data_IF_718821661275
#
_entry.id   IF_718821661275
#
_cell.length_a   1.000
_cell.length_b   1.000
_cell.length_c   1.000
_cell.angle_alpha   90.00
_cell.angle_beta   90.00
_cell.angle_gamma   90.00
#
_symmetry.space_group_name_H-M   'P 1'
#
loop_
_entity.id
_entity.type
_entity.pdbx_description
1 polymer ?
#
# COMPACT_ATOMS: atom_id res chain seq x y z
N UNK A 1 -29.40 -30.10 13.11
CA UNK A 1 -29.53 -28.46 12.61
C UNK A 1 -28.74 -28.73 11.59
N UNK A 2 -29.14 -27.70 10.32
CA UNK A 2 -28.76 -27.30 9.24
C UNK A 2 -26.85 -27.01 9.64
N UNK A 3 -26.20 -27.65 8.66
CA UNK A 3 -24.92 -27.13 8.86
C UNK A 3 -24.59 -26.07 7.59
N UNK A 4 -25.24 -24.65 8.55
CA UNK A 4 -24.71 -23.65 7.79
C UNK A 4 -23.78 -23.78 6.98
N UNK A 5 -23.23 -23.60 5.63
CA UNK A 5 -22.09 -23.86 4.87
C UNK A 5 -20.76 -22.71 5.85
N UNK A 6 -20.07 -23.30 5.88
CA UNK A 6 -18.98 -22.69 6.38
C UNK A 6 -18.71 -21.54 5.53
N UNK A 7 -18.70 -20.10 6.33
CA UNK A 7 -18.09 -19.02 5.25
C UNK A 7 -16.96 -18.21 6.20
N UNK A 8 -15.50 -18.82 5.90
CA UNK A 8 -14.18 -18.17 5.77
C UNK A 8 -14.32 -16.58 6.71
N UNK A 9 -14.29 -15.66 7.63
CA UNK A 9 -13.92 -14.70 8.24
C UNK A 9 -12.59 -14.13 8.31
N UNK A 10 -12.91 -12.83 7.09
CA UNK A 10 -11.35 -12.20 7.41
C UNK A 10 -10.96 -11.48 8.73
N UNK A 11 -9.69 -11.57 8.98
CA UNK A 11 -9.38 -11.02 10.62
C UNK A 11 -8.33 -9.86 10.30
N UNK A 12 -8.41 -8.88 10.31
CA UNK A 12 -7.45 -7.96 10.13
C UNK A 12 -6.78 -6.50 10.95
N UNK A 13 -5.93 -5.94 11.06
CA UNK A 13 -5.12 -5.18 12.30
C UNK A 13 -5.35 -3.96 11.53
N UNK A 14 -5.15 -3.49 10.32
CA UNK A 14 -5.03 -2.28 10.31
C UNK A 14 -5.70 -1.90 8.49
N UNK A 15 -7.06 -1.93 8.52
CA UNK A 15 -7.97 -1.77 7.77
C UNK A 15 -7.18 -0.38 6.66
N UNK A 16 -7.12 0.80 7.32
CA UNK A 16 -6.37 1.83 6.91
C UNK A 16 -5.02 1.75 6.67
N UNK A 17 -4.30 0.55 7.35
CA UNK A 17 -2.84 0.35 6.48
C UNK A 17 -2.90 -0.59 5.44
N UNK A 18 -3.70 -1.21 5.29
CA UNK A 18 -4.11 -1.89 4.11
C UNK A 18 -4.49 -1.00 2.73
N UNK A 19 -5.31 -0.08 3.35
CA UNK A 19 -6.12 0.46 2.38
C UNK A 19 -5.51 1.69 1.84
N UNK A 20 -4.60 1.92 2.91
CA UNK A 20 -3.21 3.42 2.41
C UNK A 20 -2.27 2.57 1.70
N UNK A 21 -2.07 1.45 2.17
CA UNK A 21 -0.94 0.35 1.18
C UNK A 21 -1.77 0.19 -0.51
N UNK A 22 -2.68 -0.61 -0.49
CA UNK A 22 -3.07 -0.42 -1.18
C UNK A 22 -3.82 0.88 -2.72
N UNK A 23 -4.09 1.91 -1.72
CA UNK A 23 -3.99 3.13 -2.43
C UNK A 23 -2.55 3.83 -3.03
N UNK A 24 -1.46 3.87 -2.23
CA UNK A 24 -0.05 3.88 -2.37
C UNK A 24 0.17 3.25 -3.92
N UNK A 25 -0.14 1.93 -3.62
CA UNK A 25 -0.08 0.98 -5.28
C UNK A 25 -0.66 1.27 -6.62
N UNK A 26 -1.92 1.90 -5.97
CA UNK A 26 -2.97 2.43 -6.96
C UNK A 26 -2.73 3.58 -7.54
N UNK A 27 -2.28 4.44 -6.71
CA UNK A 27 -1.77 5.57 -7.30
C UNK A 27 -0.72 5.59 -8.04
N UNK A 28 0.77 4.92 -7.42
CA UNK A 28 1.69 4.64 -8.11
C UNK A 28 1.41 3.84 -9.61
N UNK A 29 0.43 3.21 -9.51
CA UNK A 29 0.10 2.92 -10.88
C UNK A 29 -0.81 3.53 -11.89
N UNK A 30 -1.51 4.55 -11.66
CA UNK A 30 -1.97 5.57 -12.22
C UNK A 30 -1.17 6.46 -12.48
N UNK A 31 -0.41 7.02 -11.84
CA UNK A 31 0.93 7.68 -12.43
C UNK A 31 1.85 7.27 -13.62
N UNK A 32 2.23 6.27 -12.95
CA UNK A 32 2.88 5.49 -14.40
C UNK A 32 1.86 4.92 -15.29
N UNK A 33 0.67 4.96 -15.59
CA UNK A 33 0.04 4.78 -16.71
C UNK A 33 -0.13 6.29 -17.06
N UNK A 34 -0.35 7.55 -16.86
CA UNK A 34 -0.11 9.12 -17.23
C UNK A 34 1.34 8.83 -17.91
N UNK A 35 2.15 8.64 -17.39
CA UNK A 35 3.70 8.75 -17.50
C UNK A 35 3.68 7.66 -18.98
N UNK A 36 3.67 6.95 -18.66
CA UNK A 36 3.31 5.95 -20.12
C UNK A 36 2.43 6.55 -21.55
N UNK A 37 1.43 6.96 -20.99
CA UNK A 37 0.68 7.70 -22.24
C UNK A 37 1.71 8.65 -22.78
N UNK A 38 2.38 10.11 -21.94
CA UNK A 38 2.77 11.12 -22.61
C UNK A 38 3.87 10.87 -22.94
N UNK A 39 4.65 9.85 -22.38
CA UNK A 39 6.01 8.99 -22.83
C UNK A 39 5.38 8.54 -24.71
N UNK A 40 4.99 8.17 -24.53
CA UNK A 40 4.05 7.14 -25.96
C UNK A 40 3.75 8.68 -26.98
N UNK A 41 3.07 9.79 -26.68
CA UNK A 41 2.82 10.62 -27.23
C UNK A 41 3.73 11.50 -27.11
N UNK A 42 4.44 11.85 -26.82
CA UNK A 42 6.40 12.27 -26.95
C UNK A 42 7.27 11.60 -28.04
N UNK A 43 7.31 10.11 -27.82
CA UNK A 43 8.05 9.21 -28.77
C UNK A 43 7.41 8.57 -29.49
N UNK A 44 6.53 8.74 -30.10
CA UNK A 44 5.46 7.90 -31.20
C UNK A 44 6.20 7.64 -32.03
N UNK A 45 6.73 8.77 -32.74
CA UNK A 45 7.68 8.23 -33.98
C UNK A 45 8.89 7.67 -34.06
N UNK A 46 9.46 7.32 -32.80
CA UNK A 46 10.68 6.52 -32.97
C UNK A 46 10.22 5.05 -32.27
N UNK A 47 8.80 4.63 -32.15
CA UNK A 47 8.28 3.46 -31.13
C UNK A 47 9.13 3.24 -30.05
N UNK A 48 9.41 4.07 -28.79
CA UNK A 48 10.17 4.48 -27.63
C UNK A 48 9.39 3.55 -26.46
N UNK A 49 9.73 2.10 -26.06
CA UNK A 49 8.82 1.50 -25.38
C UNK A 49 8.63 2.24 -23.71
N UNK A 50 7.91 2.44 -23.18
CA UNK A 50 7.70 2.87 -21.66
C UNK A 50 8.13 1.14 -20.91
N UNK A 51 9.15 0.88 -20.07
CA UNK A 51 9.09 -0.03 -19.87
C UNK A 51 9.90 0.11 -18.46
N UNK A 52 10.06 -0.91 -17.67
CA UNK A 52 10.09 -1.07 -15.95
C UNK A 52 11.51 -0.51 -16.06
N UNK A 53 12.39 -0.38 -17.01
CA UNK A 53 13.95 -0.29 -16.67
C UNK A 53 13.69 1.42 -17.09
N UNK A 54 13.05 1.80 -17.93
CA UNK A 54 12.71 3.51 -17.84
C UNK A 54 12.18 4.02 -16.39
N UNK A 55 11.70 3.05 -15.96
CA UNK A 55 10.51 3.56 -14.56
C UNK A 55 11.76 3.80 -13.72
N UNK A 56 13.06 2.98 -13.35
CA UNK A 56 14.21 2.78 -13.25
C UNK A 56 15.04 4.13 -13.28
N UNK A 57 15.64 4.22 -14.30
CA UNK A 57 15.94 5.48 -15.41
C UNK A 57 15.64 7.10 -14.69
N UNK A 58 14.29 7.17 -14.45
CA UNK A 58 13.82 8.29 -14.41
C UNK A 58 13.54 8.47 -12.76
N UNK A 59 13.79 7.35 -12.12
CA UNK A 59 13.83 7.72 -10.75
C UNK A 59 15.17 7.83 -10.53
N UNK A 60 16.04 7.65 -10.65
CA UNK A 60 17.49 7.92 -10.51
C UNK A 60 18.26 9.06 -11.32
N UNK A 61 17.21 9.73 -12.23
CA UNK A 61 17.98 10.99 -13.04
C UNK A 61 18.09 11.99 -12.14
N UNK A 62 19.12 12.53 -12.06
CA UNK A 62 19.06 14.11 -11.52
C UNK A 62 18.54 15.16 -12.09
N UNK A 63 18.64 14.99 -13.33
CA UNK A 63 18.19 15.91 -14.75
C UNK A 63 17.08 15.06 -15.08
N UNK A 64 16.26 15.35 -15.42
CA UNK A 64 14.95 14.87 -15.54
C UNK A 64 15.06 15.48 -17.13
N UNK A 65 15.22 17.10 -17.58
CA UNK A 65 15.17 17.64 -18.99
C UNK A 65 15.99 16.71 -19.53
N UNK A 66 17.71 16.56 -19.26
CA UNK A 66 18.56 16.08 -19.71
C UNK A 66 18.30 14.62 -20.08
N UNK A 67 17.61 13.60 -19.15
CA UNK A 67 17.68 12.65 -19.40
C UNK A 67 16.66 12.65 -20.89
N UNK A 68 15.50 12.97 -21.20
CA UNK A 68 14.42 13.12 -21.97
C UNK A 68 15.12 13.71 -23.49
N UNK A 69 16.02 14.59 -23.18
CA UNK A 69 16.62 15.17 -24.68
C UNK A 69 17.40 13.99 -24.78
N UNK A 70 18.36 13.08 -23.53
CA UNK A 70 19.29 12.37 -24.21
C UNK A 70 18.48 10.82 -24.91
N UNK A 71 17.79 10.52 -24.36
CA UNK A 71 16.64 9.63 -25.13
C UNK A 71 16.10 9.40 -26.25
N UNK A 72 15.55 11.20 -26.72
CA UNK A 72 15.61 11.72 -28.18
C UNK A 72 16.51 11.68 -29.57
N UNK A 73 17.79 12.00 -28.42
CA UNK A 73 18.90 11.75 -29.37
C UNK A 73 19.45 10.67 -29.80
N UNK A 74 19.21 9.44 -28.87
CA UNK A 74 19.13 7.55 -28.61
C UNK A 74 18.55 7.53 -29.78
N UNK A 75 17.58 7.99 -30.21
CA UNK A 75 16.68 7.41 -30.89
C UNK A 75 15.97 8.15 -32.25
N UNK A 76 16.46 9.26 -32.34
CA UNK A 76 16.38 10.24 -33.73
C UNK A 76 17.48 9.56 -34.58
N UNK A 77 17.46 8.74 -36.01
CA UNK A 77 18.67 8.42 -36.45
C UNK A 77 20.03 9.28 -36.97
N UNK A 78 19.67 10.33 -37.26
CA UNK A 78 20.77 11.26 -38.10
C UNK A 78 21.25 11.84 -36.22
N UNK A 79 21.00 12.64 -35.21
CA UNK A 79 21.64 12.90 -34.26
C UNK A 79 22.56 11.51 -33.36
N UNK A 80 21.76 10.28 -33.41
CA UNK A 80 21.93 9.08 -32.95
C UNK A 80 23.49 8.71 -33.05
N UNK A 81 23.62 8.53 -35.02
CA UNK A 81 25.11 8.30 -35.54
C UNK A 81 26.35 9.71 -34.88
N UNK A 82 25.30 11.21 -34.79
CA UNK A 82 26.45 11.78 -34.83
C UNK A 82 26.89 12.10 -33.22
N UNK A 83 26.52 11.31 -32.20
CA UNK A 83 26.73 11.11 -31.06
C UNK A 83 27.42 9.51 -30.96
N UNK A 84 27.10 8.62 -31.65
CA UNK A 84 28.01 7.20 -31.72
C UNK A 84 29.14 7.53 -32.34
N UNK A 85 29.54 8.19 -33.44
CA UNK A 85 31.00 8.98 -34.45
C UNK A 85 31.27 9.30 -33.45
N UNK A 86 31.50 10.14 -31.79
CA UNK A 86 31.79 10.74 -31.10
C UNK A 86 32.30 12.09 -31.70
N UNK A 87 31.54 12.52 -32.70
CA UNK A 87 31.98 13.60 -33.82
C UNK A 87 31.63 14.83 -32.88
N UNK A 88 30.41 14.81 -32.13
CA UNK A 88 29.99 15.74 -31.29
C UNK A 88 29.55 15.07 -29.71
N UNK A 89 30.49 16.16 -28.44
CA UNK A 89 29.61 15.54 -27.37
C UNK A 89 28.17 15.69 -27.12
N UNK A 90 27.60 14.73 -26.44
CA UNK A 90 26.23 14.93 -26.24
C UNK A 90 25.85 16.24 -25.63
N UNK A 91 26.34 17.09 -24.76
CA UNK A 91 26.36 18.59 -24.34
C UNK A 91 26.11 19.07 -25.31
N UNK A 92 26.54 18.83 -26.29
CA UNK A 92 26.83 20.29 -27.20
C UNK A 92 25.87 19.82 -28.03
N UNK A 93 25.10 18.62 -28.56
CA UNK A 93 23.99 17.90 -29.30
C UNK A 93 22.90 18.69 -29.00
N UNK A 94 22.81 18.42 -27.46
CA UNK A 94 21.34 19.38 -26.76
C UNK A 94 21.48 20.67 -26.25
N UNK A 95 22.40 21.29 -26.91
CA UNK A 95 22.72 22.74 -27.14
C UNK A 95 22.17 23.42 -28.54
N UNK A 96 22.22 22.68 -29.48
CA UNK A 96 21.93 22.78 -31.22
C UNK A 96 20.97 22.27 -31.36
N UNK A 97 19.95 21.34 -30.69
CA UNK A 97 19.35 20.68 -31.61
C UNK A 97 17.86 21.18 -30.35
N UNK A 98 16.88 21.80 -31.98
CA UNK A 98 15.62 21.88 -31.08
C UNK A 98 14.94 20.28 -31.02
N UNK A 99 14.39 20.55 -29.42
CA UNK A 99 14.08 19.14 -29.04
C UNK A 99 12.40 19.92 -29.07
N UNK A 100 11.57 18.52 -29.43
CA UNK A 100 10.07 18.64 -28.73
C UNK A 100 10.01 19.25 -27.28
N UNK A 101 8.47 20.00 -27.25
CA UNK A 101 8.74 20.12 -25.84
C UNK A 101 7.57 19.48 -24.43
N UNK A 102 8.86 18.47 -24.21
CA UNK A 102 8.94 17.65 -22.77
C UNK A 102 8.16 18.29 -21.39
N UNK A 103 7.87 19.54 -21.56
CA UNK A 103 7.31 20.23 -19.97
C UNK A 103 6.48 19.73 -19.51
N UNK A 104 5.66 18.95 -20.21
CA UNK A 104 4.35 17.95 -19.93
C UNK A 104 5.22 16.95 -19.22
N UNK A 105 5.28 15.86 -19.94
CA UNK A 105 6.14 15.01 -19.53
C UNK A 105 6.66 14.62 -18.19
N UNK A 106 7.68 15.86 -18.40
CA UNK A 106 9.07 16.21 -17.26
C UNK A 106 7.85 16.39 -16.39
N UNK A 107 7.09 17.17 -15.84
CA UNK A 107 6.39 17.68 -15.06
C UNK A 107 5.82 16.63 -13.99
N UNK A 108 4.75 15.59 -15.32
CA UNK A 108 4.41 14.36 -14.40
C UNK A 108 5.53 13.30 -14.08
N UNK A 109 6.81 12.96 -14.53
CA UNK A 109 8.11 12.47 -14.13
C UNK A 109 8.71 13.13 -12.53
N UNK A 110 8.48 14.44 -12.66
CA UNK A 110 8.72 15.23 -11.28
C UNK A 110 8.31 15.14 -10.16
N UNK A 111 6.60 15.07 -10.91
CA UNK A 111 5.77 15.02 -9.71
C UNK A 111 5.49 13.84 -9.13
N UNK A 112 5.90 12.51 -9.54
CA UNK A 112 5.87 11.34 -9.56
C UNK A 112 7.07 10.97 -8.62
N UNK A 113 8.48 11.75 -9.15
CA UNK A 113 9.42 11.20 -8.06
C UNK A 113 9.36 11.74 -7.00
N UNK A 114 8.64 13.28 -6.73
CA UNK A 114 8.15 14.20 -5.21
C UNK A 114 7.49 13.23 -4.70
N UNK A 115 6.30 12.50 -5.02
CA UNK A 115 5.28 11.54 -4.07
C UNK A 115 6.38 9.97 -4.09
N UNK A 116 7.00 9.84 -4.43
CA UNK A 116 7.24 8.74 -4.30
C UNK A 116 9.06 8.92 -3.07
N UNK A 117 9.22 9.76 -3.21
CA UNK A 117 10.29 10.24 -2.04
C UNK A 117 9.55 10.64 -0.45
N UNK A 118 8.23 11.04 -0.72
CA UNK A 118 7.17 11.49 0.48
C UNK A 118 6.87 9.72 1.15
N UNK A 119 6.40 9.39 0.02
CA UNK A 119 6.08 7.96 0.64
C UNK A 119 6.82 6.68 0.91
N UNK A 120 7.84 6.75 0.67
CA UNK A 120 9.44 6.05 1.03
C UNK A 120 8.78 4.96 -0.03
N UNK A 121 8.60 4.96 -1.33
CA UNK A 121 8.36 4.12 -2.15
C UNK A 121 9.62 3.67 -2.78
N UNK A 122 11.08 4.13 -2.58
CA UNK A 122 11.92 3.99 -3.55
C UNK A 122 12.27 2.75 -3.74
N UNK A 123 12.90 1.76 -2.60
CA UNK A 123 12.89 0.31 -2.29
C UNK A 123 11.95 -0.38 -2.81
N UNK A 124 10.72 -0.49 -2.92
CA UNK A 124 9.52 -1.29 -2.99
C UNK A 124 9.34 -1.36 -4.88
N UNK A 125 9.23 -0.15 -5.73
CA UNK A 125 9.29 -0.47 -6.59
C UNK A 125 10.02 -1.12 -7.38
N UNK A 126 11.31 -1.70 -6.74
CA UNK A 126 12.01 -2.73 -7.21
C UNK A 126 10.81 -4.11 -8.21
N UNK A 127 9.88 -3.78 -7.51
CA UNK A 127 8.71 -5.05 -7.56
C UNK A 127 8.16 -4.48 -9.06
N UNK A 128 7.84 -3.41 -9.70
CA UNK A 128 7.75 -2.44 -10.99
C UNK A 128 7.89 -3.75 -12.16
N UNK A 129 8.61 -4.61 -12.08
CA UNK A 129 8.72 -5.60 -13.31
C UNK A 129 7.70 -7.18 -13.06
N UNK A 130 7.32 -7.26 -11.28
CA UNK A 130 5.97 -7.97 -11.15
C UNK A 130 4.39 -7.39 -11.92
N UNK A 131 4.57 -5.88 -11.47
CA UNK A 131 3.45 -5.23 -11.75
C UNK A 131 3.63 -4.57 -13.21
N UNK A 132 4.81 -5.29 -14.12
CA UNK A 132 4.42 -5.06 -15.58
C UNK A 132 3.79 -6.17 -16.11
N UNK A 133 3.84 -7.25 -15.48
CA UNK A 133 3.56 -8.80 -16.28
C UNK A 133 2.14 -8.71 -17.57
N UNK A 134 1.32 -8.40 -16.84
CA UNK A 134 -0.11 -8.33 -18.08
C UNK A 134 -0.66 -6.63 -18.94
N UNK A 135 0.89 -5.87 -19.16
CA UNK A 135 0.66 -5.27 -20.44
C UNK A 135 0.07 -3.94 -20.15
N UNK A 136 0.05 -3.86 -18.92
CA UNK A 136 -0.50 -1.94 -18.51
C UNK A 136 -0.10 -2.22 -16.76
N UNK A 137 0.44 -1.23 -16.45
CA UNK A 137 0.62 -0.96 -14.84
C UNK A 137 -0.41 -1.88 -14.42
N UNK A 138 -0.43 -2.97 -14.07
CA UNK A 138 -1.76 -3.86 -13.24
C UNK A 138 -1.18 -4.44 -11.74
N UNK A 139 -2.18 -4.09 -11.11
CA UNK A 139 -1.11 -5.09 -9.69
C UNK A 139 -1.38 -6.52 -9.56
N UNK A 140 -0.39 -7.00 -9.43
CA UNK A 140 -0.88 -9.02 -9.67
C UNK A 140 -1.70 -9.34 -8.46
N UNK A 141 -2.25 -9.85 -8.79
CA UNK A 141 -3.09 -11.04 -7.42
C UNK A 141 -2.16 -11.51 -6.87
N UNK A 142 -1.26 -11.94 -6.72
CA UNK A 142 -0.47 -12.44 -5.88
C UNK A 142 0.21 -11.37 -5.15
N UNK A 143 0.02 -10.46 -5.80
CA UNK A 143 0.46 -8.93 -4.50
C UNK A 143 -0.34 -8.64 -4.23
N UNK A 144 -1.49 -8.60 -4.33
CA UNK A 144 -2.96 -8.50 -3.23
C UNK A 144 -2.87 -9.65 -1.90
N UNK A 145 -3.01 -10.56 -3.13
CA UNK A 145 -2.88 -11.81 -1.53
C UNK A 145 -1.66 -11.52 -0.57
N UNK A 146 -0.46 -11.45 -0.88
CA UNK A 146 0.49 -11.53 0.03
C UNK A 146 0.62 -10.19 0.92
N UNK A 147 0.25 -8.85 0.21
CA UNK A 147 -0.12 -7.70 1.10
C UNK A 147 -1.55 -8.25 1.83
N UNK A 148 -2.31 -8.68 1.44
CA UNK A 148 -3.72 -8.94 2.12
C UNK A 148 -2.84 -10.15 3.73
N UNK A 149 -2.26 -11.07 3.29
CA UNK A 149 -1.84 -12.49 4.27
C UNK A 149 -0.73 -11.81 5.38
N UNK A 150 0.23 -10.41 5.03
CA UNK A 150 1.19 -10.04 5.84
C UNK A 150 0.72 -9.11 6.48
N UNK A 151 -0.75 -8.56 6.63
CA UNK A 151 -1.61 -7.82 7.42
C UNK A 151 -2.95 -8.58 8.12
N UNK A 152 -3.57 -9.59 7.65
CA UNK A 152 -4.44 -10.68 7.45
C UNK A 152 -4.67 -11.58 8.05
N UNK A 153 -5.69 -12.60 8.88
CA UNK A 153 -6.00 -13.91 8.64
C UNK A 153 -7.08 -14.34 8.30
N UNK A 154 -7.33 -15.55 7.93
CA UNK A 154 -8.83 -15.89 7.51
C UNK A 154 -9.09 -16.99 8.57
N UNK A 155 -9.96 -17.18 8.91
CA UNK A 155 -10.83 -18.52 10.11
C UNK A 155 -10.70 -19.90 8.79
N UNK A 156 -10.23 -20.83 9.79
CA UNK A 156 -10.20 -21.87 8.52
C UNK A 156 -11.73 -22.98 8.78
N UNK A 157 -12.39 -22.97 9.90
CA UNK A 157 -13.39 -23.87 10.25
C UNK A 157 -14.54 -22.85 10.94
N UNK A 158 -15.55 -23.33 11.28
CA UNK A 158 -16.48 -23.28 12.53
C UNK A 158 -16.60 -22.63 13.83
N UNK A 159 -15.38 -23.59 14.17
CA UNK A 159 -14.70 -23.08 15.65
C UNK A 159 -14.03 -22.09 15.51
N UNK A 160 -13.47 -21.76 14.47
CA UNK A 160 -12.42 -20.09 14.64
C UNK A 160 -13.24 -19.32 14.26
N UNK A 161 -14.72 -19.75 13.59
CA UNK A 161 -15.39 -18.54 13.47
C UNK A 161 -16.25 -18.14 14.79
N UNK A 162 -16.63 -19.42 15.39
CA UNK A 162 -17.04 -18.66 17.02
C UNK A 162 -16.33 -18.32 17.82
N UNK A 163 -15.06 -18.66 17.54
CA UNK A 163 -14.23 -17.75 18.70
C UNK A 163 -13.54 -16.40 18.41
N UNK A 164 -13.75 -16.33 17.06
CA UNK A 164 -13.88 -14.96 16.40
C UNK A 164 -14.80 -14.04 16.79
N UNK A 165 -16.02 -14.37 16.85
CA UNK A 165 -17.11 -13.85 17.32
C UNK A 165 -17.11 -13.55 18.84
N UNK A 166 -17.12 -14.45 19.43
CA UNK A 166 -16.81 -13.97 21.12
C UNK A 166 -15.67 -13.04 21.60
N UNK A 167 -14.16 -13.34 20.71
CA UNK A 167 -13.71 -12.38 20.65
C UNK A 167 -13.70 -10.84 20.15
N UNK A 168 -14.99 -10.75 19.27
CA UNK A 168 -15.26 -9.43 18.51
C UNK A 168 -16.80 -9.18 19.44
N UNK A 169 -17.29 -9.69 20.39
CA UNK A 169 -18.47 -9.38 21.15
C UNK A 169 -17.63 -8.71 22.54
N UNK A 170 -16.27 -9.07 23.00
CA UNK A 170 -15.83 -8.77 23.75
C UNK A 170 -15.05 -7.77 23.61
N UNK A 171 -14.42 -7.38 22.77
CA UNK A 171 -13.52 -6.04 21.91
C UNK A 171 -15.30 -4.96 22.01
N UNK A 172 -15.87 -5.17 21.07
CA UNK A 172 -17.32 -4.08 21.10
C UNK A 172 -17.33 -4.17 22.91
N UNK A 173 -17.58 -4.41 23.73
CA UNK A 173 -17.87 -4.15 25.14
C UNK A 173 -16.76 -3.86 25.62
N UNK A 174 -15.17 -3.28 25.49
CA UNK A 174 -14.78 -2.88 25.75
C UNK A 174 -14.57 -1.14 24.91
N UNK A 175 -14.63 -1.79 24.24
CA UNK A 175 -15.16 -0.34 22.99
C UNK A 175 -16.31 1.03 23.34
N UNK A 176 -17.20 0.11 23.40
CA UNK A 176 -18.27 1.01 24.06
C UNK A 176 -18.26 1.51 25.63
N UNK A 177 -17.34 0.99 26.44
CA UNK A 177 -16.74 1.39 27.63
C UNK A 177 -15.68 2.29 27.75
N UNK A 178 -15.33 2.58 26.41
CA UNK A 178 -14.15 3.49 26.08
C UNK A 178 -14.38 4.31 25.67
N UNK A 179 -15.64 4.47 24.61
CA UNK A 179 -16.79 5.53 24.24
C UNK A 179 -17.58 6.21 25.33
N UNK A 180 -17.93 5.88 26.39
CA UNK A 180 -18.28 6.27 27.63
C UNK A 180 -17.43 6.91 28.41
N UNK A 181 -16.00 7.38 28.35
CA UNK A 181 -14.77 7.48 29.40
C UNK A 181 -13.55 6.53 29.81
N UNK A 182 -14.07 5.77 29.37
CA UNK A 182 -13.23 4.46 29.43
C UNK A 182 -12.02 4.45 28.97
N UNK A 183 -10.62 4.04 29.74
CA UNK A 183 -9.43 3.66 28.87
C UNK A 183 -8.72 2.30 29.06
N UNK A 184 -9.54 1.01 28.64
CA UNK A 184 -9.22 0.17 28.40
C UNK A 184 -8.26 -0.60 27.37
N UNK A 185 -7.17 -0.56 27.36
CA UNK A 185 -6.01 -1.61 26.64
C UNK A 185 -6.29 -2.66 26.51
N UNK A 186 -5.54 -3.50 25.81
CA UNK A 186 -5.77 -4.82 25.19
C UNK A 186 -4.62 -5.25 26.57
N UNK A 187 -3.40 -4.59 26.99
CA UNK A 187 -2.56 -4.99 28.03
C UNK A 187 -3.36 -5.33 29.68
N UNK A 188 -4.28 -4.15 29.54
CA UNK A 188 -4.98 -4.39 30.77
C UNK A 188 -5.79 -5.92 30.77
N UNK A 189 -6.52 -6.16 30.00
CA UNK A 189 -7.25 -7.62 29.69
C UNK A 189 -6.71 -8.75 30.39
N UNK A 190 -7.21 -9.70 30.92
CA UNK A 190 -6.33 -10.97 31.68
C UNK A 190 -5.39 -11.79 30.60
N UNK A 191 -4.45 -11.97 30.51
CA UNK A 191 -3.31 -12.88 29.70
C UNK A 191 -3.85 -13.44 28.61
N UNK A 192 -4.25 -14.58 28.71
CA UNK A 192 -4.72 -15.19 27.77
C UNK A 192 -5.56 -14.86 27.06
N UNK A 193 -6.81 -13.39 27.29
CA UNK A 193 -7.39 -12.52 26.36
C UNK A 193 -6.71 -11.65 25.40
N UNK A 194 -5.40 -11.11 26.20
CA UNK A 194 -4.70 -9.83 26.02
C UNK A 194 -3.85 -10.84 24.75
N UNK A 195 -3.58 -12.20 24.37
CA UNK A 195 -2.70 -12.49 23.22
C UNK A 195 -3.28 -12.35 22.08
N UNK A 196 -5.18 -12.95 22.46
CA UNK A 196 -5.73 -12.75 21.04
C UNK A 196 -6.67 -11.29 20.81
N UNK A 197 -6.39 -10.18 21.53
CA UNK A 197 -6.97 -8.76 21.30
C UNK A 197 -5.62 -7.86 20.73
N UNK A 198 -5.85 -6.83 20.48
CA UNK A 198 -4.92 -5.94 20.21
C UNK A 198 -5.57 -4.16 20.39
N UNK A 199 -4.89 -3.53 21.57
CA UNK A 199 -5.39 -1.87 20.88
C UNK A 199 -5.34 -1.43 19.73
N UNK A 200 -5.76 -0.82 18.80
CA UNK A 200 -5.58 0.28 18.62
C UNK A 200 -6.18 1.71 18.28
N UNK A 201 -5.64 2.44 17.77
CA UNK A 201 -6.08 3.87 18.12
C UNK A 201 -7.45 4.19 17.47
N UNK A 202 -8.44 4.57 18.43
CA UNK A 202 -9.98 4.71 18.08
C UNK A 202 -10.01 6.04 17.84
N UNK A 203 -11.93 6.95 17.81
CA UNK A 203 -11.81 7.99 17.39
C UNK A 203 -11.59 8.90 18.26
N UNK A 204 -11.29 9.97 17.77
CA UNK A 204 -11.25 11.37 18.40
C UNK A 204 -12.35 11.93 19.42
N UNK A 205 -12.17 11.75 21.07
CA UNK A 205 -13.16 12.21 21.34
C UNK A 205 -13.63 13.82 21.93
N UNK A 206 -14.11 14.93 22.60
CA UNK A 206 -13.78 16.18 23.21
C UNK A 206 -13.91 15.82 24.18
N UNK A 207 -12.41 16.30 24.99
CA UNK A 207 -12.60 16.47 26.24
C UNK A 207 -13.07 17.69 27.05
N UNK A 208 -13.63 17.97 28.28
CA UNK A 208 -14.16 18.47 28.79
C UNK A 208 -13.50 20.30 29.01
N UNK A 209 -14.50 21.33 28.60
CA UNK A 209 -13.73 22.51 28.48
C UNK A 209 -13.07 23.22 29.49
N UNK A 210 -11.72 22.97 29.89
CA UNK A 210 -11.38 24.38 30.44
C UNK A 210 -10.72 25.12 29.10
N UNK A 211 -11.62 26.33 29.47
CA UNK A 211 -11.19 27.56 28.65
C UNK A 211 -10.67 27.83 27.55
N UNK A 212 -11.31 27.88 26.87
CA UNK A 212 -10.03 27.87 24.57
C UNK A 212 -10.58 26.98 24.15
N UNK A 213 -10.90 27.57 22.48
CA UNK A 213 -10.89 26.71 21.71
C UNK A 213 -10.96 24.95 21.59
N UNK A 214 -11.53 24.17 21.46
CA UNK A 214 -11.49 22.99 21.73
C UNK A 214 -10.57 21.81 19.98
N UNK A 215 -9.30 22.09 20.29
CA UNK A 215 -8.88 20.75 19.34
C UNK A 215 -8.84 19.53 20.16
N UNK A 216 -9.70 18.68 19.97
CA UNK A 216 -9.29 17.48 20.38
C UNK A 216 -7.78 17.05 20.33
N UNK A 217 -7.43 16.74 21.79
CA UNK A 217 -6.35 16.08 22.30
C UNK A 217 -5.85 14.56 22.38
N UNK A 218 -7.09 13.59 22.80
CA UNK A 218 -7.27 12.53 23.27
C UNK A 218 -7.58 11.34 22.32
N UNK A 219 -6.98 10.43 21.81
CA UNK A 219 -7.00 9.14 21.42
C UNK A 219 -7.83 8.03 22.20
N UNK A 220 -9.08 8.05 21.86
CA UNK A 220 -10.16 6.47 22.61
C UNK A 220 -9.38 5.41 22.39
N UNK A 221 -8.97 4.64 23.20
CA UNK A 221 -8.23 3.29 22.80
C UNK A 221 -8.99 2.04 21.81
N UNK A 222 -9.50 1.80 20.92
CA UNK A 222 -10.00 0.58 20.43
C UNK A 222 -9.57 -0.56 20.00
N UNK A 223 -10.36 -1.77 21.21
CA UNK A 223 -9.72 -3.14 20.91
C UNK A 223 -10.43 -3.92 19.64
N UNK A 224 -10.07 -4.75 18.75
CA UNK A 224 -9.85 -5.20 18.26
C UNK A 224 -9.63 -7.14 18.36
N UNK A 225 -10.03 -7.86 17.46
CA UNK A 225 -9.09 -9.25 17.15
C UNK A 225 -7.65 -9.03 16.61
N UNK A 226 -7.08 -9.71 17.36
CA UNK A 226 -5.28 -9.73 16.79
C UNK A 226 -5.61 -10.73 15.46
N UNK A 227 -4.98 -10.54 14.37
CA UNK A 227 -5.02 -11.01 13.01
C UNK A 227 -4.25 -12.74 13.27
N UNK A 228 -3.35 -12.49 14.02
CA UNK A 228 -2.72 -13.88 14.59
C UNK A 228 -3.22 -14.74 15.50
N UNK A 229 -4.17 -14.43 15.72
CA UNK A 229 -4.95 -15.05 16.93
C UNK A 229 -5.08 -16.62 17.08
N UNK A 230 -4.97 -17.15 15.68
CA UNK A 230 -5.51 -18.73 15.63
C UNK A 230 -3.67 -19.17 14.88
N UNK A 231 -2.79 -18.25 15.58
CA UNK A 231 -1.54 -19.12 14.73
C UNK A 231 -0.99 -20.25 15.66
N UNK A 232 -1.42 -20.37 16.97
CA UNK A 232 -1.26 -21.16 17.94
C UNK A 232 -1.14 -22.35 17.87
N UNK A 233 -0.77 -23.34 17.91
CA UNK A 233 -1.11 -24.96 18.28
C UNK A 233 -1.44 -25.13 19.36
N UNK A 234 -1.27 -24.15 20.29
CA UNK A 234 -1.79 -24.38 21.70
C UNK A 234 -2.98 -23.00 21.88
N UNK A 235 -3.99 -23.40 20.92
CA UNK A 235 -4.48 -21.77 21.39
C UNK A 235 -5.69 -22.32 22.13
N UNK A 236 -5.75 -22.28 23.50
CA UNK A 236 -6.73 -22.41 24.38
C UNK A 236 -7.89 -21.54 24.36
N UNK A 237 -8.44 -20.95 23.62
CA UNK A 237 -9.39 -20.13 23.03
C UNK A 237 -9.95 -21.38 22.19
N UNK A 238 -9.47 -21.84 20.92
CA UNK A 238 -10.08 -23.04 20.23
C UNK A 238 -10.58 -23.86 20.91
N UNK A 239 -9.65 -24.63 22.39
CA UNK A 239 -9.66 -25.36 22.67
C UNK A 239 -10.99 -25.51 23.70
N UNK A 240 -11.10 -24.41 24.89
CA UNK A 240 -12.47 -23.94 25.46
C UNK A 240 -13.87 -23.87 24.15
N UNK A 241 -13.67 -23.16 23.17
CA UNK A 241 -15.10 -23.09 22.21
C UNK A 241 -14.78 -24.97 21.75
N UNK A 242 -14.20 -25.40 21.38
CA UNK A 242 -14.71 -26.96 20.73
C UNK A 242 -14.91 -27.73 21.85
N UNK A 243 -14.45 -27.59 23.11
CA UNK A 243 -14.78 -27.97 24.24
C UNK A 243 -16.36 -28.07 24.63
N UNK A 244 -16.88 -26.82 24.01
CA UNK A 244 -18.40 -26.78 24.48
C UNK A 244 -19.21 -26.42 23.27
N UNK A 245 -18.79 -26.57 21.68
CA UNK A 245 -19.33 -26.34 20.91
C UNK A 245 -19.62 -27.66 20.58
N UNK A 246 -19.32 -28.71 20.80
CA UNK A 246 -19.46 -30.25 20.88
C UNK A 246 -20.22 -30.81 21.69
N UNK A 247 -20.54 -30.11 22.44
CA UNK A 247 -22.01 -31.09 23.81
C UNK A 247 -22.96 -30.10 23.57
N UNK A 248 -23.83 -31.00 22.91
CA UNK A 248 -25.09 -30.72 22.50
C UNK A 248 -25.59 -31.84 21.54
#
# INVERSE_FOLDING_TARGET
MNKENFTPQLIGRNYEAIEKETDNWQYAVQQLNSIAREWQNQFAEFDVPFTPDRVNEILVAKDIGYLLKSIFIENEPELAKLATSNRIKRTKLIEITDFPDFDSLKNEIISFKIWVDRTRMEGRLNQIDTIYQDGKFVFPDEMKKSIEENHTWYTRDETENAALKIVQDVCSAFNRYNELGGDVNSRDLPRPFGDYITTVKGDKTFGELNSGASESRYFVPKLIPHWGMFKSDKNTLLNLVSANYFID
#
